data_IF_888336401135
#
_entry.id   IF_888336401135
#
_cell.length_a   1.000
_cell.length_b   1.000
_cell.length_c   1.000
_cell.angle_alpha   90.00
_cell.angle_beta   90.00
_cell.angle_gamma   90.00
#
_symmetry.space_group_name_H-M   'P 1'
#
loop_
_entity.id
_entity.type
_entity.pdbx_description
1 polymer ?
#
# COMPACT_ATOMS: atom_id res chain seq x y z
N UNK A 1 26.79 -41.10 -43.63
CA UNK A 1 25.81 -40.33 -43.56
C UNK A 1 24.73 -41.09 -42.64
N UNK A 2 24.45 -40.81 -41.77
CA UNK A 2 24.68 -39.51 -40.82
C UNK A 2 24.71 -39.67 -39.39
N UNK A 3 25.58 -39.48 -38.37
CA UNK A 3 24.66 -40.00 -37.14
C UNK A 3 24.25 -38.91 -36.91
N UNK A 4 22.45 -38.95 -36.16
CA UNK A 4 22.27 -38.04 -35.50
C UNK A 4 22.09 -38.64 -33.92
N UNK A 5 22.95 -38.51 -32.68
CA UNK A 5 23.10 -38.74 -31.49
C UNK A 5 21.46 -38.04 -30.74
N UNK A 6 20.39 -38.38 -30.37
CA UNK A 6 19.34 -38.12 -29.85
C UNK A 6 20.44 -37.29 -28.31
N UNK A 7 20.60 -36.03 -29.01
CA UNK A 7 20.69 -35.44 -27.56
C UNK A 7 19.70 -34.46 -26.98
N UNK A 8 19.59 -35.77 -25.65
CA UNK A 8 18.83 -35.12 -24.54
C UNK A 8 19.02 -33.74 -23.83
N UNK A 9 17.97 -32.91 -24.24
CA UNK A 9 18.22 -31.35 -23.80
C UNK A 9 17.34 -31.32 -22.56
N UNK A 10 17.91 -31.58 -21.40
CA UNK A 10 17.11 -30.95 -20.51
C UNK A 10 17.31 -29.34 -20.48
N UNK A 11 15.98 -28.96 -21.04
CA UNK A 11 15.22 -27.30 -20.60
C UNK A 11 15.33 -27.28 -18.77
N UNK A 12 16.11 -26.93 -18.15
CA UNK A 12 16.38 -26.70 -16.69
C UNK A 12 15.89 -25.63 -16.70
N UNK A 13 13.91 -24.89 -16.79
CA UNK A 13 13.69 -24.33 -16.94
C UNK A 13 14.15 -22.83 -15.66
N UNK A 14 14.78 -22.47 -15.58
CA UNK A 14 15.02 -21.48 -14.78
C UNK A 14 13.70 -20.85 -14.49
N UNK A 15 13.21 -21.11 -13.11
CA UNK A 15 11.86 -19.98 -12.56
C UNK A 15 12.91 -18.95 -11.78
N UNK A 16 13.16 -17.56 -12.90
CA UNK A 16 13.24 -16.54 -12.29
C UNK A 16 12.37 -15.99 -10.79
N UNK A 17 12.26 -16.46 -9.95
CA UNK A 17 11.70 -16.02 -8.84
C UNK A 17 11.84 -14.47 -8.83
N UNK A 18 11.22 -13.63 -9.53
CA UNK A 18 11.35 -12.26 -9.15
C UNK A 18 11.04 -11.99 -7.64
N UNK A 19 11.56 -11.09 -6.85
CA UNK A 19 11.49 -11.05 -5.76
C UNK A 19 10.31 -10.19 -5.48
N UNK A 20 9.19 -11.13 -4.52
CA UNK A 20 8.19 -10.57 -4.24
C UNK A 20 8.49 -9.07 -3.46
N UNK A 21 7.87 -7.82 -3.93
CA UNK A 21 8.11 -6.79 -3.95
C UNK A 21 7.30 -6.75 -2.23
N UNK A 22 8.39 -6.22 -1.09
CA UNK A 22 7.72 -6.14 0.09
C UNK A 22 7.15 -5.12 0.02
N UNK A 23 5.92 -4.93 0.41
CA UNK A 23 4.93 -4.16 0.27
C UNK A 23 4.69 -3.79 1.99
N UNK A 24 5.24 -2.29 2.32
CA UNK A 24 5.17 -2.20 3.61
C UNK A 24 4.09 -1.40 4.14
N UNK A 25 3.11 -2.50 5.36
CA UNK A 25 2.13 -1.99 5.71
C UNK A 25 2.88 -1.09 7.00
N UNK A 26 2.00 0.24 7.04
CA UNK A 26 2.19 1.49 8.02
C UNK A 26 0.77 1.79 8.75
N UNK A 27 0.82 2.17 10.00
CA UNK A 27 0.03 3.13 10.54
C UNK A 27 -1.52 2.30 11.11
N UNK A 28 -1.48 0.74 11.46
CA UNK A 28 -2.65 0.22 11.86
C UNK A 28 -3.80 1.14 13.05
N UNK A 29 -4.31 2.16 12.45
CA UNK A 29 -5.03 2.85 13.24
C UNK A 29 -6.59 3.50 12.52
N UNK A 30 -7.66 3.61 13.68
CA UNK A 30 -8.96 4.56 13.42
C UNK A 30 -8.53 5.84 13.09
N UNK A 31 -9.40 5.85 12.05
CA UNK A 31 -9.45 7.26 11.46
C UNK A 31 -10.44 8.61 11.79
N UNK A 32 -10.43 9.58 12.55
CA UNK A 32 -11.09 10.43 13.21
C UNK A 32 -12.01 11.50 12.07
N UNK A 33 -10.84 12.37 11.04
CA UNK A 33 -11.34 12.86 10.01
C UNK A 33 -10.38 12.93 8.78
N UNK A 34 -11.14 13.42 7.99
CA UNK A 34 -10.03 13.39 6.53
C UNK A 34 -10.10 14.97 5.91
N UNK A 35 -9.11 15.51 5.15
CA UNK A 35 -8.85 16.91 4.20
C UNK A 35 -8.23 16.32 3.38
N UNK A 36 -9.29 17.36 2.35
CA UNK A 36 -8.84 17.23 1.29
C UNK A 36 -7.91 18.50 1.26
N UNK A 37 -6.66 19.11 1.02
CA UNK A 37 -6.16 20.47 0.99
C UNK A 37 -6.11 21.29 -0.45
N UNK A 38 -6.07 22.42 -0.52
CA UNK A 38 -6.15 23.33 -1.64
C UNK A 38 -5.03 22.63 -1.90
N UNK A 39 -4.85 22.61 -3.19
CA UNK A 39 -3.65 21.95 -4.93
C UNK A 39 -3.99 20.24 -4.63
N UNK A 40 -4.84 19.60 -3.98
CA UNK A 40 -5.24 18.34 -3.73
C UNK A 40 -4.63 17.19 -3.16
N UNK A 41 -3.79 17.87 -2.30
CA UNK A 41 -3.14 17.18 -0.91
C UNK A 41 -4.39 16.29 -0.24
N UNK A 42 -4.36 14.78 -0.16
CA UNK A 42 -5.25 14.19 1.22
C UNK A 42 -4.82 13.74 1.78
N UNK A 43 -5.01 14.13 3.51
CA UNK A 43 -4.87 14.10 4.59
C UNK A 43 -5.82 13.10 5.28
N UNK A 44 -5.48 12.31 6.25
CA UNK A 44 -6.50 11.82 7.26
C UNK A 44 -5.44 12.48 8.56
N UNK A 45 -6.41 12.55 9.95
CA UNK A 45 -6.24 12.15 11.38
C UNK A 45 -6.56 11.22 11.76
N UNK A 46 -5.43 10.39 12.58
CA UNK A 46 -6.02 9.46 13.29
C UNK A 46 -6.80 9.73 14.61
N UNK A 47 -7.70 8.82 14.83
CA UNK A 47 -8.02 9.05 16.81
C UNK A 47 -6.67 9.46 17.68
N UNK A 48 -5.39 8.86 17.79
CA UNK A 48 -4.61 9.63 18.15
C UNK A 48 -4.09 11.12 17.90
N UNK A 49 -4.53 11.83 17.25
CA UNK A 49 -4.37 13.08 17.04
C UNK A 49 -3.39 13.26 15.97
N UNK A 50 -3.10 12.20 15.44
CA UNK A 50 -1.72 12.15 13.95
C UNK A 50 -2.48 12.26 13.11
N UNK A 51 -1.78 13.52 12.28
CA UNK A 51 -2.46 14.05 11.14
C UNK A 51 -1.11 13.54 9.98
N UNK A 52 -1.71 12.49 9.06
CA UNK A 52 -0.70 12.09 8.00
C UNK A 52 -1.37 12.53 6.38
N UNK A 53 0.11 12.58 5.72
CA UNK A 53 -0.48 13.01 4.61
C UNK A 53 -0.67 11.58 3.52
N UNK A 54 -1.42 10.90 2.75
CA UNK A 54 -1.69 9.99 2.31
C UNK A 54 -1.04 9.96 0.95
N UNK A 55 -1.79 11.03 -0.14
CA UNK A 55 -1.73 11.20 -1.45
C UNK A 55 -2.13 12.58 -1.86
N UNK A 56 -2.36 12.34 -3.37
CA UNK A 56 -2.26 13.90 -4.14
C UNK A 56 -3.61 12.80 -5.16
N UNK A 57 -4.19 13.97 -5.00
CA UNK A 57 -6.15 13.59 -5.74
C UNK A 57 -5.86 13.51 -7.33
N UNK A 58 -4.71 13.47 -7.66
CA UNK A 58 -4.85 13.40 -9.14
C UNK A 58 -3.97 12.22 -9.40
N UNK A 59 -3.85 11.17 -7.90
CA UNK A 59 -3.15 10.09 -8.34
C UNK A 59 -4.79 9.02 -8.51
N UNK A 60 -4.51 8.10 -9.50
CA UNK A 60 -5.67 7.31 -9.79
C UNK A 60 -6.29 6.65 -8.71
N UNK A 61 -5.58 5.87 -7.98
CA UNK A 61 -6.36 5.53 -7.18
C UNK A 61 -6.44 6.33 -5.71
N UNK A 62 -6.42 7.92 -5.59
CA UNK A 62 -7.00 8.33 -4.83
C UNK A 62 -8.33 8.67 -4.27
N UNK A 63 -9.19 8.51 -5.49
CA UNK A 63 -10.76 8.54 -5.23
C UNK A 63 -11.34 7.05 -4.27
N UNK A 64 -10.84 6.46 -4.46
CA UNK A 64 -10.96 4.45 -3.84
C UNK A 64 -10.93 5.04 -2.88
N UNK A 65 -9.36 5.52 -1.98
CA UNK A 65 -8.68 5.78 -1.03
C UNK A 65 -9.39 6.55 -0.31
N UNK A 66 -10.12 7.38 -0.61
CA UNK A 66 -11.07 8.41 0.15
C UNK A 66 -12.42 8.11 0.54
N UNK A 67 -12.65 6.93 -0.40
CA UNK A 67 -13.94 6.46 -0.24
C UNK A 67 -14.01 5.51 1.12
N UNK A 68 -12.87 4.31 0.89
CA UNK A 68 -12.80 3.83 2.19
C UNK A 68 -12.56 4.46 3.43
N UNK A 69 -11.57 5.38 3.54
CA UNK A 69 -11.69 6.44 4.50
C UNK A 69 -12.87 7.35 5.11
N UNK A 70 -13.92 7.74 4.44
CA UNK A 70 -14.99 7.45 4.66
C UNK A 70 -15.64 7.02 5.17
N UNK A 71 -16.02 5.76 4.65
CA UNK A 71 -16.94 4.42 5.05
C UNK A 71 -15.90 3.67 6.32
N UNK A 72 -14.60 4.47 6.78
CA UNK A 72 -14.05 3.81 8.02
C UNK A 72 -14.23 4.64 9.15
N UNK A 73 -15.08 6.46 9.15
CA UNK A 73 -15.30 7.02 10.14
C UNK A 73 -16.02 6.76 10.99
N UNK A 74 -16.30 7.19 12.11
CA UNK A 74 -17.40 6.34 13.22
C UNK A 74 -17.41 4.88 13.48
N UNK A 75 -16.58 3.81 12.43
CA UNK A 75 -16.69 2.63 12.81
C UNK A 75 -15.43 2.30 13.90
N UNK A 76 -15.78 0.71 13.98
CA UNK A 76 -14.18 0.18 14.62
C UNK A 76 -13.37 0.05 14.09
N UNK A 77 -13.60 0.13 12.38
CA UNK A 77 -12.67 -0.45 11.64
C UNK A 77 -11.14 0.31 11.75
N UNK A 78 -9.43 -0.26 11.55
CA UNK A 78 -8.79 0.31 11.48
C UNK A 78 -8.23 0.65 9.92
N UNK A 79 -7.69 1.53 9.31
CA UNK A 79 -6.97 1.68 8.42
C UNK A 79 -5.36 1.52 8.65
N UNK A 80 -5.17 0.51 7.60
CA UNK A 80 -3.37 -0.01 7.35
C UNK A 80 -3.40 0.54 6.09
N UNK A 81 -2.22 1.63 5.95
CA UNK A 81 -1.73 2.16 5.10
C UNK A 81 -0.58 1.24 4.36
N UNK A 82 -0.52 1.18 2.86
CA UNK A 82 0.66 -0.03 2.04
C UNK A 82 1.37 1.43 1.37
N UNK A 83 2.70 1.36 1.54
CA UNK A 83 3.61 1.65 0.50
C UNK A 83 4.42 1.35 -0.13
N UNK A 84 5.46 1.82 -0.84
CA UNK A 84 6.46 0.51 -2.00
C UNK A 84 7.38 0.28 -0.92
N UNK A 85 8.23 -0.66 -1.21
CA UNK A 85 9.07 -1.25 -0.99
C UNK A 85 10.56 -0.12 -0.39
N UNK A 86 10.79 -0.89 0.66
CA UNK A 86 11.97 0.40 1.35
C UNK A 86 10.89 1.37 1.64
N UNK A 87 9.86 1.95 1.84
CA UNK A 87 9.23 2.83 2.75
C UNK A 87 9.57 2.60 4.33
N UNK A 88 10.08 3.21 5.13
CA UNK A 88 10.26 3.42 6.64
C UNK A 88 9.38 4.27 7.25
N UNK A 89 8.36 3.20 7.79
CA UNK A 89 7.26 3.76 8.81
C UNK A 89 7.64 4.37 10.21
N UNK A 90 9.13 4.65 10.56
CA UNK A 90 9.59 4.96 11.68
C UNK A 90 10.05 6.80 10.84
N UNK A 91 10.33 7.36 9.74
CA UNK A 91 10.57 8.16 9.14
C UNK A 91 9.73 8.63 8.13
N UNK A 92 8.90 9.17 8.42
CA UNK A 92 7.81 9.04 7.04
C UNK A 92 8.22 10.33 6.05
N UNK A 93 8.49 9.81 5.00
CA UNK A 93 8.84 10.95 3.72
C UNK A 93 7.02 11.13 3.11
N UNK A 94 6.94 12.60 3.54
CA UNK A 94 5.55 12.80 2.51
C UNK A 94 5.70 13.25 1.05
N UNK A 95 6.72 13.03 0.54
CA UNK A 95 7.11 13.11 -0.98
C UNK A 95 6.56 11.81 -1.79
N UNK A 96 6.86 10.45 -0.56
CA UNK A 96 6.47 9.36 -1.08
C UNK A 96 4.79 8.78 -0.93
N UNK A 97 4.11 8.90 -1.78
CA UNK A 97 2.63 8.42 -2.09
C UNK A 97 2.49 6.92 -1.55
N UNK A 98 0.75 7.07 -0.80
CA UNK A 98 1.18 5.57 -0.31
C UNK A 98 0.55 4.50 -1.68
N UNK A 99 0.92 3.74 -1.66
CA UNK A 99 -0.02 2.79 -2.98
C UNK A 99 -1.54 2.43 -3.04
N UNK A 100 -1.62 1.92 -1.20
CA UNK A 100 -3.10 1.26 -1.21
C UNK A 100 -3.40 1.64 0.03
N UNK A 101 -4.67 1.84 0.38
CA UNK A 101 -5.42 1.16 1.72
C UNK A 101 -5.83 0.17 1.80
N UNK A 102 -6.07 -0.39 3.21
CA UNK A 102 -7.01 -1.61 3.63
C UNK A 102 -8.05 -1.04 4.35
N UNK A 103 -8.93 -1.30 4.74
CA UNK A 103 -9.73 -1.33 5.97
C UNK A 103 -10.18 -2.41 6.30
N UNK A 104 -9.94 -2.49 7.62
CA UNK A 104 -9.81 -4.10 8.21
C UNK A 104 -10.49 -3.86 9.98
N UNK A 105 -11.20 -4.96 10.48
CA UNK A 105 -11.75 -5.20 11.79
C UNK A 105 -10.42 -4.78 12.60
N UNK A 106 -10.80 -4.43 13.50
CA UNK A 106 -9.74 -3.78 14.51
C UNK A 106 -9.20 -5.34 15.29
N UNK A 107 -7.69 -5.15 15.34
CA UNK A 107 -6.86 -5.56 15.95
C UNK A 107 -7.58 -6.51 17.13
N UNK A 108 -8.25 -7.81 17.60
CA UNK A 108 -8.93 -7.94 18.61
C UNK A 108 -7.49 -8.06 19.57
N UNK A 109 -7.57 -7.21 20.79
CA UNK A 109 -6.50 -7.08 21.93
C UNK A 109 -6.95 -8.46 22.66
#
# INVERSE_FOLDING_TARGET
MTRIGCLTLMLVGLSVVLPAMAEVKCFPEAIKSIEVAKGGDLFYTTVSGVRRKLTHMSQHEAPAMLDILRGSIGTDQIIQVIYPDGYNCKQPDLEVHAERLKMQAPLVR
#
